data_IF_422316343215
#
_entry.id   IF_422316343215
#
_cell.length_a   1.000
_cell.length_b   1.000
_cell.length_c   1.000
_cell.angle_alpha   90.00
_cell.angle_beta   90.00
_cell.angle_gamma   90.00
#
_symmetry.space_group_name_H-M   'P 1'
#
loop_
_entity.id
_entity.type
_entity.pdbx_description
1 polymer ?
#
# COMPACT_ATOMS: atom_id res chain seq x y z
N UNK A 1 -1.75 -13.30 1.52
CA UNK A 1 -2.18 -12.64 0.26
C UNK A 1 -2.60 -13.87 -0.35
N UNK A 2 -3.49 -12.95 -1.42
CA UNK A 2 -3.99 -14.34 -2.29
C UNK A 2 -2.66 -14.86 -3.43
N UNK A 3 -3.10 -16.27 -3.25
CA UNK A 3 -1.97 -17.68 -3.54
C UNK A 3 -0.88 -17.38 -2.95
N UNK A 4 -0.75 -17.01 -1.56
CA UNK A 4 -0.03 -17.42 -0.22
C UNK A 4 0.04 -17.60 0.98
N UNK A 5 0.95 -18.54 1.35
CA UNK A 5 0.53 -19.45 2.09
C UNK A 5 -0.56 -20.10 2.47
N UNK A 6 -1.74 -20.35 2.97
CA UNK A 6 -2.82 -20.80 3.17
C UNK A 6 -4.27 -20.16 2.54
N UNK A 7 -3.58 -19.07 1.63
CA UNK A 7 -4.46 -17.73 0.79
C UNK A 7 -4.52 -18.76 -1.04
N UNK A 8 -5.98 -18.58 -0.98
CA UNK A 8 -6.07 -19.80 -2.50
C UNK A 8 -6.00 -18.46 -3.46
N UNK A 9 -5.33 -18.59 -4.70
CA UNK A 9 -5.17 -17.02 -5.58
C UNK A 9 -6.75 -16.92 -6.00
N UNK A 10 -6.41 -15.60 -6.41
CA UNK A 10 -7.69 -14.32 -6.45
C UNK A 10 -7.47 -14.04 -7.62
N UNK A 11 -8.60 -14.20 -9.13
CA UNK A 11 -8.11 -13.36 -10.46
C UNK A 11 -8.29 -11.89 -9.88
N UNK A 12 -9.06 -11.33 -8.86
CA UNK A 12 -9.41 -10.24 -8.69
C UNK A 12 -8.16 -9.77 -8.81
N UNK A 13 -7.33 -10.00 -8.15
CA UNK A 13 -5.92 -8.89 -8.09
C UNK A 13 -5.31 -8.96 -9.11
N UNK A 14 -5.20 -9.18 -10.44
CA UNK A 14 -4.63 -8.77 -11.44
C UNK A 14 -4.34 -7.40 -11.99
N UNK A 15 -5.38 -7.30 -11.71
CA UNK A 15 -5.28 -5.50 -11.90
C UNK A 15 -5.73 -4.64 -10.40
N UNK A 16 -4.85 -2.90 -10.83
CA UNK A 16 -5.01 -2.55 -9.61
C UNK A 16 -6.32 -1.80 -8.85
N UNK A 17 -6.91 -1.91 -9.73
CA UNK A 17 -8.20 -1.26 -9.15
C UNK A 17 -9.40 -3.02 -8.16
N UNK A 18 -8.91 -4.09 -9.01
CA UNK A 18 -9.30 -5.24 -7.95
C UNK A 18 -8.17 -5.40 -6.52
N UNK A 19 -7.15 -5.14 -7.00
CA UNK A 19 -6.35 -5.34 -5.58
C UNK A 19 -6.76 -4.64 -4.45
N UNK A 20 -7.63 -3.30 -4.69
CA UNK A 20 -8.34 -1.99 -4.09
C UNK A 20 -9.23 -2.39 -3.63
N UNK A 21 -10.57 -3.34 -4.70
CA UNK A 21 -11.61 -4.14 -3.72
C UNK A 21 -11.24 -4.87 -3.28
N UNK A 22 -10.52 -5.56 -3.16
CA UNK A 22 -9.83 -7.06 -2.32
C UNK A 22 -9.80 -6.57 -1.13
N UNK A 23 -8.95 -5.53 -0.77
CA UNK A 23 -8.59 -4.91 0.65
C UNK A 23 -9.67 -4.30 1.01
N UNK A 24 -10.50 -3.45 0.43
CA UNK A 24 -11.51 -2.73 0.72
C UNK A 24 -12.89 -4.03 1.71
N UNK A 25 -12.86 -4.97 0.63
CA UNK A 25 -13.90 -6.45 1.33
C UNK A 25 -13.16 -6.99 2.44
N UNK A 26 -11.58 -6.73 2.19
CA UNK A 26 -11.10 -7.39 3.80
C UNK A 26 -11.56 -6.43 5.17
N UNK A 27 -11.07 -5.49 5.24
CA UNK A 27 -11.41 -4.50 5.67
C UNK A 27 -13.14 -4.55 6.10
N UNK A 28 -13.89 -4.73 5.46
CA UNK A 28 -15.06 -4.63 5.44
C UNK A 28 -15.40 -5.77 6.76
N UNK A 29 -15.44 -7.39 5.63
CA UNK A 29 -15.51 -8.60 6.30
C UNK A 29 -14.96 -8.61 7.94
N UNK A 30 -13.70 -8.12 7.89
CA UNK A 30 -12.71 -8.27 9.65
C UNK A 30 -13.36 -7.11 10.30
N UNK A 31 -14.39 -6.27 9.70
CA UNK A 31 -15.39 -5.17 10.46
C UNK A 31 -14.28 -3.95 11.20
N UNK A 32 -13.15 -3.80 10.34
CA UNK A 32 -11.88 -2.81 10.78
C UNK A 32 -12.70 -1.47 10.18
N UNK A 33 -13.10 0.00 11.40
CA UNK A 33 -13.01 0.99 11.02
C UNK A 33 -11.67 1.74 10.93
N UNK A 34 -11.71 2.49 10.04
CA UNK A 34 -10.18 3.65 9.88
C UNK A 34 -9.07 2.66 10.26
N UNK A 35 -8.37 1.75 10.26
CA UNK A 35 -7.23 0.70 10.57
C UNK A 35 -6.30 1.57 10.20
N UNK A 36 -4.96 1.50 10.93
CA UNK A 36 -3.42 1.72 10.25
C UNK A 36 -3.29 0.84 9.16
N UNK A 37 -2.92 0.86 8.12
CA UNK A 37 -2.24 -0.18 7.61
C UNK A 37 -0.80 -0.13 7.15
N UNK A 38 -0.31 -1.17 7.40
CA UNK A 38 0.80 -1.51 7.85
C UNK A 38 1.72 -2.81 6.07
N UNK A 39 1.96 -1.68 5.56
CA UNK A 39 2.74 -2.53 4.31
C UNK A 39 4.20 -2.95 4.24
N UNK A 40 4.78 -4.20 4.64
CA UNK A 40 5.98 -4.01 4.05
C UNK A 40 5.96 -5.11 2.49
N UNK A 41 7.41 -4.53 2.04
CA UNK A 41 7.56 -4.77 0.62
C UNK A 41 6.57 -5.19 -0.70
N UNK A 42 6.42 -6.86 -0.57
CA UNK A 42 5.56 -6.78 -2.00
C UNK A 42 3.51 -6.64 -1.85
N UNK A 43 3.38 -6.25 -0.31
CA UNK A 43 2.21 -5.58 -0.24
C UNK A 43 2.30 -4.79 -0.70
N UNK A 44 2.70 -3.91 -0.89
CA UNK A 44 2.83 -2.71 -1.87
C UNK A 44 2.32 -2.05 -2.82
N UNK A 45 2.35 -3.44 -3.76
CA UNK A 45 1.06 -3.30 -4.89
C UNK A 45 -0.22 -3.81 -4.65
N UNK A 46 -0.94 -3.88 -3.41
CA UNK A 46 -1.81 -3.70 -3.16
C UNK A 46 -2.59 -2.20 -2.22
N UNK A 47 -0.99 -1.93 -0.90
CA UNK A 47 -1.48 -1.09 -0.58
C UNK A 47 -1.69 0.61 -1.33
N UNK A 48 -0.09 0.43 -2.01
CA UNK A 48 -0.02 1.98 -2.72
C UNK A 48 -1.84 2.46 -3.22
N UNK A 49 -2.25 1.37 -3.99
CA UNK A 49 -3.57 1.82 -5.14
C UNK A 49 -4.41 1.77 -4.02
N UNK A 50 -4.56 1.36 -3.17
CA UNK A 50 -5.74 1.20 -1.93
C UNK A 50 -5.75 2.72 -1.24
N UNK A 51 -4.66 3.11 -0.79
CA UNK A 51 -4.03 4.23 -0.43
C UNK A 51 -4.36 5.28 -1.24
N UNK A 52 -4.01 5.57 -2.67
CA UNK A 52 -4.47 6.52 -3.31
C UNK A 52 -5.80 6.57 -3.79
N UNK A 53 -6.58 5.48 -3.71
CA UNK A 53 -8.16 5.66 -4.12
C UNK A 53 -9.11 5.70 -3.00
N UNK A 54 -8.44 5.33 -1.77
CA UNK A 54 -10.03 4.97 -0.67
C UNK A 54 -8.41 5.97 0.56
N UNK A 55 -7.62 6.25 0.42
CA UNK A 55 -7.09 6.53 1.60
C UNK A 55 -7.84 7.11 2.88
N UNK A 56 -8.80 7.87 2.53
CA UNK A 56 -10.07 8.18 3.92
C UNK A 56 -10.46 7.12 5.12
N UNK A 57 -10.29 5.84 4.42
CA UNK A 57 -10.68 4.53 5.12
C UNK A 57 -9.60 4.02 6.09
N UNK A 58 -8.50 4.80 6.17
CA UNK A 58 -7.04 4.76 7.01
C UNK A 58 -7.44 5.81 8.32
N UNK A 59 -6.81 5.25 9.23
CA UNK A 59 -6.39 6.28 10.50
C UNK A 59 -4.86 6.96 9.97
N UNK A 60 -3.95 5.66 9.05
CA UNK A 60 -2.78 6.03 9.25
C UNK A 60 -2.25 4.96 8.28
N UNK A 61 -1.14 5.41 7.52
CA UNK A 61 -0.24 4.37 6.34
C UNK A 61 1.38 4.33 6.77
N UNK A 62 1.74 2.58 6.98
CA UNK A 62 3.08 2.84 7.28
C UNK A 62 3.77 1.45 6.63
N UNK A 63 4.17 2.05 5.21
CA UNK A 63 5.21 1.23 4.55
C UNK A 63 6.29 1.10 4.84
N UNK A 64 6.86 -0.57 4.53
CA UNK A 64 8.03 -0.68 4.57
C UNK A 64 8.65 -1.05 3.75
N UNK A 65 9.70 -0.37 3.51
CA UNK A 65 10.46 -0.35 1.69
C UNK A 65 9.43 -1.23 0.64
N UNK A 66 8.33 -0.63 0.38
CA UNK A 66 7.17 -1.23 -0.33
C UNK A 66 7.50 -1.20 -2.18
N UNK A 67 7.48 -2.13 -2.56
CA UNK A 67 7.26 -2.16 -4.73
C UNK A 67 6.26 -1.08 -4.81
N UNK A 68 6.43 -1.01 -5.77
CA UNK A 68 5.61 -0.66 -6.65
C UNK A 68 5.30 1.07 -6.77
N UNK A 69 5.98 1.37 -5.93
CA UNK A 69 6.18 2.81 -5.49
C UNK A 69 6.24 3.77 -6.78
N UNK A 70 6.77 3.36 -7.85
CA UNK A 70 7.40 4.07 -9.45
C UNK A 70 6.57 3.89 -10.31
N UNK A 71 5.44 2.82 -9.90
CA UNK A 71 3.96 2.91 -10.95
C UNK A 71 3.07 4.30 -10.56
N UNK A 72 3.56 5.01 -9.98
CA UNK A 72 2.42 5.91 -9.68
C UNK A 72 3.54 7.81 -9.62
N UNK A 73 2.70 8.57 -10.05
CA UNK A 73 3.39 9.65 -10.10
C UNK A 73 3.58 10.96 -8.78
N UNK A 74 4.67 12.34 -8.35
CA UNK A 74 4.61 13.02 -7.66
C UNK A 74 3.10 13.16 -7.63
N UNK A 75 2.59 13.68 -8.42
CA UNK A 75 1.11 14.53 -8.10
C UNK A 75 0.02 13.88 -7.49
N UNK A 76 0.26 11.92 -7.28
CA UNK A 76 -0.88 11.28 -6.93
C UNK A 76 -0.63 11.11 -5.45
N UNK A 77 1.02 10.81 -5.14
CA UNK A 77 1.82 10.85 -3.50
C UNK A 77 1.29 12.37 -2.69
N UNK A 78 1.33 13.48 -3.39
CA UNK A 78 0.70 14.91 -2.86
C UNK A 78 -0.53 14.48 -2.56
N UNK A 79 -1.51 14.15 -3.19
CA UNK A 79 -2.84 14.35 -2.85
C UNK A 79 -2.93 13.38 -1.83
N UNK A 80 -2.36 12.68 -1.45
CA UNK A 80 -2.40 11.67 0.04
C UNK A 80 -2.53 12.37 0.96
N UNK A 81 -3.73 12.15 1.79
CA UNK A 81 -4.28 12.80 3.25
C UNK A 81 -3.80 11.93 4.81
N UNK A 82 -3.26 10.59 4.02
CA UNK A 82 -3.39 9.79 5.17
C UNK A 82 -1.94 9.84 6.11
N UNK A 83 -2.46 10.21 7.32
CA UNK A 83 -1.12 10.36 7.90
C UNK A 83 0.21 9.20 7.36
N UNK A 84 1.00 9.46 7.23
CA UNK A 84 2.06 8.40 6.68
C UNK A 84 3.74 8.33 7.57
N UNK A 85 3.79 7.13 8.25
CA UNK A 85 5.31 6.92 8.77
C UNK A 85 5.80 6.05 7.33
N UNK A 86 7.22 6.40 6.81
CA UNK A 86 8.01 5.66 5.60
C UNK A 86 8.98 5.06 6.61
N UNK A 87 8.90 3.88 6.70
CA UNK A 87 9.98 3.36 7.03
C UNK A 87 10.98 2.06 6.16
N UNK A 88 12.50 2.07 6.02
CA UNK A 88 13.25 1.34 5.35
C UNK A 88 14.31 0.99 6.75
N UNK A 89 14.81 0.04 6.10
CA UNK A 89 16.55 -0.57 6.33
C UNK A 89 17.55 -0.03 5.89
N UNK A 90 18.59 0.79 5.99
CA UNK A 90 20.08 1.84 5.89
C UNK A 90 20.49 0.69 5.03
N UNK A 91 20.77 -0.42 5.22
CA UNK A 91 21.18 -1.39 4.23
C UNK A 91 20.55 -2.51 3.15
N UNK A 92 19.10 -1.79 2.94
CA UNK A 92 18.50 -2.12 1.97
C UNK A 92 18.41 -0.96 0.77
N UNK A 93 19.19 -1.46 0.01
CA UNK A 93 20.09 -0.63 -1.31
C UNK A 93 19.47 -1.10 -2.74
N UNK A 94 18.33 -2.10 -2.42
CA UNK A 94 17.28 -2.15 -3.24
C UNK A 94 15.87 -1.24 -3.32
N UNK A 95 15.41 -1.76 -2.34
CA UNK A 95 14.29 -1.12 -2.31
C UNK A 95 13.76 0.08 -1.68
N UNK A 96 15.00 0.33 -0.51
CA UNK A 96 14.35 1.16 -0.07
C UNK A 96 15.09 3.13 -0.57
N UNK A 97 15.63 3.26 -1.48
CA UNK A 97 15.92 4.21 -1.97
C UNK A 97 15.31 4.62 -3.02
N UNK A 98 14.64 3.62 -3.86
CA UNK A 98 13.02 3.60 -4.10
C UNK A 98 12.17 4.03 -4.32
N UNK A 99 11.76 3.31 -2.95
CA UNK A 99 10.42 3.68 -2.11
C UNK A 99 10.69 4.92 -1.54
N UNK A 100 11.59 5.17 -0.93
CA UNK A 100 11.81 6.94 -0.05
C UNK A 100 11.71 7.68 -1.00
N UNK A 101 12.60 8.02 -2.49
CA UNK A 101 12.30 9.03 -3.46
C UNK A 101 11.27 8.82 -3.78
N UNK A 102 10.04 8.43 -3.75
CA UNK A 102 8.32 8.48 -4.45
C UNK A 102 7.63 9.13 -3.33
N UNK A 103 8.04 8.02 -2.29
CA UNK A 103 7.18 8.13 -0.90
C UNK A 103 7.14 9.44 -0.41
N UNK A 104 8.44 10.15 -0.60
CA UNK A 104 8.87 11.35 -0.01
C UNK A 104 8.21 12.50 -0.54
N UNK A 105 6.74 12.38 -1.50
CA UNK A 105 6.08 13.47 -1.69
C UNK A 105 4.50 13.22 -1.64
N UNK A 106 4.47 12.23 -0.22
CA UNK A 106 3.32 12.24 0.49
C UNK A 106 3.55 13.14 1.45
N UNK A 107 2.64 14.17 1.73
CA UNK A 107 2.47 15.34 2.87
C UNK A 107 2.35 14.92 3.90
#
# INVERSE_FOLDING_TARGET
MPGYGDSPPAEMVVTAQGRVAFLDHVLQELGMQRPVLISPSMSGRFALPFLLVQGDRLAGFMPIAPVGTKDYTAEQYQRVQTPTLILYGDRDTGLAPQALQNLQHIP
#
